data_IF_788116062776
#
_entry.id   IF_788116062776
#
_cell.length_a   1.000
_cell.length_b   1.000
_cell.length_c   1.000
_cell.angle_alpha   90.00
_cell.angle_beta   90.00
_cell.angle_gamma   90.00
#
_symmetry.space_group_name_H-M   'P 1'
#
loop_
_entity.id
_entity.type
_entity.pdbx_description
1 polymer ?
#
# COMPACT_ATOMS: atom_id res chain seq x y z
N UNK A 1 -1.73 -16.93 1.78
CA UNK A 1 -1.31 -15.87 2.73
C UNK A 1 -2.18 -15.54 4.41
N UNK A 2 -1.95 -15.92 5.53
CA UNK A 2 -2.70 -16.19 6.32
C UNK A 2 -2.73 -15.15 7.78
N UNK A 3 -3.68 -14.58 7.71
CA UNK A 3 -3.78 -13.37 8.80
C UNK A 3 -4.63 -13.54 10.09
N UNK A 4 -4.00 -13.28 10.87
CA UNK A 4 -4.33 -13.69 12.33
C UNK A 4 -6.24 -13.06 12.24
N UNK A 5 -6.67 -13.37 13.31
CA UNK A 5 -7.95 -12.91 13.48
C UNK A 5 -7.85 -11.20 14.32
N UNK A 6 -6.66 -11.15 14.80
CA UNK A 6 -6.59 -9.44 14.73
C UNK A 6 -6.17 -8.70 13.70
N UNK A 7 -5.55 -9.83 12.70
CA UNK A 7 -5.02 -8.60 11.59
C UNK A 7 -6.80 -8.44 10.77
N UNK A 8 -7.20 -9.20 10.47
CA UNK A 8 -8.45 -9.06 9.54
C UNK A 8 -9.57 -8.52 10.67
N UNK A 9 -10.03 -8.17 11.42
CA UNK A 9 -10.41 -7.39 12.79
C UNK A 9 -9.58 -5.84 12.20
N UNK A 10 -8.28 -5.37 12.30
CA UNK A 10 -7.93 -4.24 11.72
C UNK A 10 -7.87 -4.46 10.05
N UNK A 11 -7.55 -5.19 9.31
CA UNK A 11 -8.03 -4.73 7.61
C UNK A 11 -9.08 -4.04 7.85
N UNK A 12 -10.11 -5.09 8.64
CA UNK A 12 -11.86 -4.02 8.11
C UNK A 12 -11.59 -2.49 8.30
N UNK A 13 -11.13 -2.61 9.68
CA UNK A 13 -11.20 -1.62 10.21
C UNK A 13 -10.44 -0.55 9.40
N UNK A 14 -9.38 -0.57 9.03
CA UNK A 14 -8.62 0.08 8.61
C UNK A 14 -8.98 0.80 6.84
N UNK A 15 -9.84 -0.41 6.61
CA UNK A 15 -11.05 -0.15 4.84
C UNK A 15 -12.12 0.52 5.18
N UNK A 16 -12.36 0.82 6.43
CA UNK A 16 -13.57 2.00 6.37
C UNK A 16 -13.41 3.21 6.96
N UNK A 17 -12.02 3.23 7.74
CA UNK A 17 -11.35 4.12 8.49
C UNK A 17 -10.47 5.18 6.73
N UNK A 18 -10.88 4.29 5.93
CA UNK A 18 -9.60 5.06 4.90
C UNK A 18 -10.24 6.09 4.06
N UNK A 19 -9.48 7.43 3.98
CA UNK A 19 -9.85 8.56 2.91
C UNK A 19 -10.26 7.76 1.70
N UNK A 20 -10.65 8.73 0.76
CA UNK A 20 -11.16 8.30 -0.95
C UNK A 20 -10.09 8.87 -1.72
N UNK A 21 -8.92 8.43 -1.36
CA UNK A 21 -6.93 8.33 -1.56
C UNK A 21 -6.87 6.86 -1.20
N UNK A 22 -7.68 5.85 -0.44
CA UNK A 22 -7.35 5.12 0.60
C UNK A 22 -5.72 5.20 1.34
N UNK A 23 -5.94 5.99 1.34
CA UNK A 23 -5.19 6.43 2.71
C UNK A 23 -5.38 6.21 4.19
N UNK A 24 -4.08 5.89 4.90
CA UNK A 24 -4.48 6.07 6.13
C UNK A 24 -3.40 6.43 7.64
N UNK A 25 -3.42 7.22 8.12
CA UNK A 25 -2.30 7.35 9.36
C UNK A 25 -2.62 6.42 10.51
N UNK A 26 -1.22 6.20 10.85
CA UNK A 26 -1.29 5.46 11.93
C UNK A 26 -0.74 6.55 13.21
N UNK A 27 -1.85 7.45 13.58
CA UNK A 27 -2.16 8.27 14.40
C UNK A 27 -2.26 7.80 15.92
N UNK A 28 -2.39 8.56 17.05
CA UNK A 28 -2.91 7.93 18.05
C UNK A 28 -4.53 8.29 18.21
N UNK A 29 -5.35 8.82 17.04
CA UNK A 29 -6.76 8.95 17.44
C UNK A 29 -6.97 7.73 16.45
N UNK A 30 -6.43 7.05 15.63
CA UNK A 30 -7.24 5.94 14.98
C UNK A 30 -6.93 4.65 15.38
N UNK A 31 -5.60 4.72 16.44
CA UNK A 31 -5.15 3.37 17.43
C UNK A 31 -6.60 3.36 18.40
N UNK A 32 -7.26 4.73 19.21
CA UNK A 32 -7.95 4.91 20.03
C UNK A 32 -9.52 4.75 19.83
N UNK A 33 -9.97 4.84 18.29
CA UNK A 33 -10.48 4.61 17.29
C UNK A 33 -11.06 3.13 17.30
N UNK A 34 -9.96 2.45 16.54
CA UNK A 34 -9.45 0.99 16.95
C UNK A 34 -9.67 0.01 18.45
N UNK A 35 -9.64 0.55 18.79
CA UNK A 35 -9.52 0.09 20.62
C UNK A 35 -10.94 0.18 20.86
N UNK A 36 -11.11 1.58 20.43
CA UNK A 36 -13.39 1.45 20.67
C UNK A 36 -13.75 0.93 19.85
N UNK A 37 -13.43 0.28 18.94
CA UNK A 37 -14.16 -0.62 18.41
C UNK A 37 -14.14 -2.02 18.99
N UNK A 38 -12.86 -2.81 19.26
CA UNK A 38 -12.44 -3.81 19.75
C UNK A 38 -13.57 -3.83 21.18
N UNK A 39 -13.62 -3.03 22.19
CA UNK A 39 -14.32 -2.64 22.99
C UNK A 39 -16.20 -3.00 22.38
N UNK A 40 -16.34 -2.16 21.70
CA UNK A 40 -17.68 -2.42 21.17
C UNK A 40 -18.36 -3.76 20.60
N UNK A 41 -17.06 -4.58 19.86
CA UNK A 41 -17.27 -6.15 19.38
C UNK A 41 -17.13 -7.06 20.96
N UNK A 42 -16.72 -6.50 22.27
CA UNK A 42 -16.16 -7.48 23.07
C UNK A 42 -14.91 -8.05 23.02
N UNK A 43 -13.83 -7.36 22.82
CA UNK A 43 -12.53 -7.77 22.52
C UNK A 43 -11.47 -6.95 23.11
N UNK A 44 -10.53 -7.94 23.96
CA UNK A 44 -9.93 -7.12 24.67
C UNK A 44 -8.85 -5.49 23.99
N UNK A 45 -9.00 -4.53 24.52
CA UNK A 45 -8.21 -3.94 23.64
C UNK A 45 -6.49 -3.93 23.21
N UNK A 46 -6.01 -3.27 22.40
CA UNK A 46 -5.13 -3.82 22.11
C UNK A 46 -3.89 -2.39 22.20
N UNK A 47 -2.29 -2.77 23.00
CA UNK A 47 -1.43 -1.98 22.79
C UNK A 47 -0.87 -1.32 21.63
N UNK A 48 -0.67 0.18 21.39
CA UNK A 48 -0.04 0.62 20.55
C UNK A 48 1.03 -0.16 20.01
N UNK A 49 1.85 -0.99 20.87
CA UNK A 49 3.06 -2.02 19.83
C UNK A 49 2.43 -3.10 19.09
N UNK A 50 0.99 -3.71 19.39
CA UNK A 50 0.14 -4.51 18.96
C UNK A 50 0.03 -4.24 17.46
N UNK A 51 -0.93 -3.20 17.78
CA UNK A 51 -1.67 -1.67 16.73
C UNK A 51 -0.18 -2.15 15.52
N UNK A 52 0.42 -1.26 15.73
CA UNK A 52 1.88 -0.91 15.40
C UNK A 52 2.64 -2.27 14.34
N UNK A 53 2.09 -3.83 15.29
CA UNK A 53 2.15 -5.19 14.33
C UNK A 53 1.64 -4.70 13.36
N UNK A 54 0.82 -5.09 13.70
CA UNK A 54 -0.68 -5.23 12.74
C UNK A 54 -0.53 -4.61 11.29
N UNK A 55 0.08 -3.06 11.43
CA UNK A 55 0.32 -2.12 10.05
C UNK A 55 1.65 -2.57 9.69
N UNK A 56 2.58 -2.74 10.67
CA UNK A 56 3.83 -3.54 9.74
C UNK A 56 3.68 -5.47 9.03
N UNK A 57 2.56 -6.16 9.60
CA UNK A 57 2.16 -7.16 8.85
C UNK A 57 1.56 -7.02 7.70
N UNK A 58 0.67 -6.07 7.71
CA UNK A 58 0.01 -5.95 6.83
C UNK A 58 0.69 -5.12 5.65
N UNK A 59 1.51 -4.77 6.26
CA UNK A 59 2.57 -4.07 4.89
C UNK A 59 3.11 -5.11 4.16
N UNK A 60 3.86 -6.10 4.92
CA UNK A 60 4.51 -7.34 4.46
C UNK A 60 3.35 -7.81 3.47
N UNK A 61 2.11 -7.93 3.98
CA UNK A 61 1.56 -8.94 2.97
C UNK A 61 1.12 -8.12 1.86
N UNK A 62 1.51 -7.22 1.43
CA UNK A 62 0.84 -6.07 0.16
C UNK A 62 -0.38 -5.97 0.76
N UNK A 63 -1.34 -6.13 1.43
CA UNK A 63 -2.56 -4.99 1.54
C UNK A 63 -2.51 -3.99 1.84
N UNK A 64 -1.21 -3.04 2.39
CA UNK A 64 -1.35 -1.52 2.04
C UNK A 64 0.10 -1.61 2.01
N UNK A 65 0.89 -0.43 1.48
CA UNK A 65 2.12 0.13 1.45
C UNK A 65 2.24 1.24 1.88
N UNK A 66 3.61 1.55 2.97
CA UNK A 66 3.90 2.61 3.27
C UNK A 66 4.36 3.79 2.31
N UNK A 67 3.73 4.75 2.80
CA UNK A 67 3.96 5.97 1.63
C UNK A 67 5.13 6.62 2.58
N UNK A 68 5.86 7.81 1.29
CA UNK A 68 6.65 8.65 1.68
C UNK A 68 5.71 9.42 3.03
N UNK A 69 6.34 9.87 4.38
CA UNK A 69 5.85 10.11 5.05
C UNK A 69 5.71 9.83 6.68
N UNK A 70 5.84 10.05 7.83
CA UNK A 70 5.32 9.26 9.05
C UNK A 70 4.43 8.86 9.39
N UNK A 71 4.48 7.84 9.42
CA UNK A 71 2.91 6.42 9.33
C UNK A 71 1.98 6.87 8.77
N UNK A 72 2.07 6.86 7.79
CA UNK A 72 1.18 7.18 6.34
C UNK A 72 1.07 6.10 5.54
N UNK A 73 0.14 5.55 5.89
CA UNK A 73 -0.18 3.89 4.68
C UNK A 73 -1.12 4.22 3.64
N UNK A 74 -0.74 3.50 2.41
CA UNK A 74 -2.22 3.55 1.61
C UNK A 74 -2.69 1.94 1.37
N UNK A 75 -3.74 1.89 1.69
CA UNK A 75 -4.53 0.64 1.16
C UNK A 75 -4.53 -0.06 -0.16
N UNK A 76 -4.37 -0.96 -0.40
CA UNK A 76 -4.17 -1.75 -1.52
C UNK A 76 -4.81 -1.43 -2.51
N UNK A 77 -5.29 -0.49 -3.80
CA UNK A 77 -6.55 -0.45 -4.41
C UNK A 77 -6.82 -1.81 -5.48
N UNK A 78 -5.99 -2.73 -5.07
CA UNK A 78 -6.31 -4.03 -5.81
C UNK A 78 -7.64 -4.32 -5.37
N UNK A 79 -7.10 -4.20 -4.11
CA UNK A 79 -8.15 -5.50 -3.32
C UNK A 79 -9.16 -4.56 -2.42
N UNK A 80 -9.23 -3.05 -1.56
CA UNK A 80 -9.56 -2.42 -1.41
C UNK A 80 -10.10 -1.48 -1.90
N UNK A 81 -11.11 -0.22 -2.95
CA UNK A 81 -11.56 0.56 -2.94
C UNK A 81 -12.14 1.49 -2.50
N UNK A 82 -12.52 2.90 -2.13
CA UNK A 82 -14.05 3.49 -1.64
C UNK A 82 -13.96 4.40 -2.95
N UNK A 83 -15.39 3.49 -3.88
CA UNK A 83 -15.45 4.56 -4.68
C UNK A 83 -16.33 3.82 -6.00
N UNK A 84 -16.12 4.23 -7.20
CA UNK A 84 -16.40 3.07 -8.28
C UNK A 84 -15.18 2.53 -9.32
N UNK A 85 -15.37 1.49 -9.68
CA UNK A 85 -14.74 1.07 -10.35
C UNK A 85 -13.65 1.64 -11.53
N UNK A 86 -14.39 2.71 -11.87
CA UNK A 86 -13.61 3.79 -13.07
C UNK A 86 -12.50 4.47 -11.97
N UNK A 87 -13.19 4.75 -10.84
CA UNK A 87 -12.09 5.87 -10.42
C UNK A 87 -10.95 4.66 -9.99
N UNK A 88 -11.33 3.51 -9.56
CA UNK A 88 -10.30 2.34 -9.19
C UNK A 88 -9.54 2.08 -10.12
N UNK A 89 -9.88 2.26 -11.39
CA UNK A 89 -9.29 1.87 -12.75
C UNK A 89 -8.23 3.14 -13.16
N UNK A 90 -8.38 4.05 -12.76
CA UNK A 90 -8.12 5.64 -12.82
C UNK A 90 -6.67 5.50 -11.95
N UNK A 91 -6.81 5.14 -10.60
CA UNK A 91 -5.78 4.96 -9.33
C UNK A 91 -4.55 3.95 -10.10
N UNK A 92 -4.93 2.52 -10.60
CA UNK A 92 -4.34 1.41 -10.45
C UNK A 92 -3.25 1.82 -12.29
N UNK A 93 -3.79 2.29 -12.49
CA UNK A 93 -3.66 3.28 -13.43
C UNK A 93 -2.31 3.92 -13.77
N UNK A 94 -2.50 5.13 -13.19
CA UNK A 94 -1.93 6.04 -12.17
C UNK A 94 -0.30 5.68 -11.41
N UNK A 95 -0.85 4.53 -10.60
CA UNK A 95 0.57 3.93 -10.10
C UNK A 95 1.11 3.43 -10.93
N UNK A 96 0.73 2.19 -11.72
CA UNK A 96 1.29 1.56 -12.68
C UNK A 96 2.25 2.46 -13.94
N UNK A 97 1.32 3.43 -14.00
CA UNK A 97 2.53 4.60 -14.90
C UNK A 97 3.75 5.14 -14.18
N UNK A 98 3.34 5.85 -12.82
CA UNK A 98 4.34 6.25 -11.73
C UNK A 98 5.78 5.23 -11.42
N UNK A 99 5.01 4.11 -11.58
CA UNK A 99 6.46 2.59 -11.27
C UNK A 99 7.49 2.94 -12.75
N UNK A 100 6.90 2.72 -13.98
CA UNK A 100 7.46 3.08 -14.93
C UNK A 100 7.83 3.97 -15.73
N UNK A 101 7.54 5.22 -15.05
CA UNK A 101 7.89 6.96 -15.38
C UNK A 101 9.39 6.95 -15.49
N UNK A 102 10.20 6.41 -13.95
CA UNK A 102 11.28 6.04 -13.87
C UNK A 102 12.31 5.40 -14.93
N UNK A 103 12.24 4.39 -15.21
CA UNK A 103 12.61 3.35 -16.21
C UNK A 103 12.42 4.22 -17.66
N UNK A 104 11.41 4.57 -17.93
CA UNK A 104 11.23 5.14 -19.00
C UNK A 104 11.82 6.71 -19.34
N UNK A 105 12.00 7.27 -18.65
CA UNK A 105 12.43 8.78 -18.28
C UNK A 105 14.37 8.46 -18.25
N UNK A 106 14.79 7.51 -17.81
CA UNK A 106 16.16 6.90 -17.91
C UNK A 106 16.36 6.96 -19.03
N UNK A 107 16.09 5.83 -19.76
CA UNK A 107 15.73 5.17 -21.40
C UNK A 107 15.49 6.46 -21.77
N UNK A 108 15.16 7.18 -21.74
CA UNK A 108 14.19 8.37 -22.69
C UNK A 108 16.20 9.51 -23.07
N UNK A 109 16.20 9.76 -21.76
CA UNK A 109 17.57 10.59 -21.29
C UNK A 109 18.64 9.48 -22.57
N UNK A 110 19.13 8.01 -21.97
CA UNK A 110 20.41 7.58 -22.79
C UNK A 110 19.73 7.75 -23.67
N UNK A 111 18.87 7.68 -24.59
CA UNK A 111 18.95 7.43 -25.86
C UNK A 111 18.78 9.38 -26.75
N UNK A 112 18.49 10.06 -26.03
CA UNK A 112 18.65 11.78 -26.30
C UNK A 112 20.11 11.81 -26.09
N UNK A 113 21.12 11.36 -24.91
CA UNK A 113 22.60 11.58 -24.95
C UNK A 113 23.18 11.25 -26.01
N UNK A 114 22.84 10.52 -26.89
CA UNK A 114 23.56 9.70 -27.94
C UNK A 114 24.65 8.81 -27.55
N UNK A 115 24.86 8.26 -26.09
CA UNK A 115 25.30 7.04 -25.91
C UNK A 115 24.92 5.75 -26.30
N UNK A 116 24.93 5.66 -27.22
CA UNK A 116 25.00 3.95 -27.82
C UNK A 116 25.16 3.36 -26.53
N UNK A 117 24.18 2.45 -26.42
CA UNK A 117 24.08 1.32 -25.66
C UNK A 117 25.30 0.37 -25.95
N UNK A 118 26.56 0.24 -25.52
CA UNK A 118 26.88 -1.15 -25.94
C UNK A 118 26.06 -2.52 -26.20
N UNK A 119 25.79 -3.29 -26.75
CA UNK A 119 25.59 -4.54 -26.82
C UNK A 119 24.98 -4.67 -25.60
N UNK A 120 23.42 -5.01 -25.13
CA UNK A 120 22.46 -6.04 -25.19
C UNK A 120 23.25 -7.34 -25.43
N UNK A 121 23.90 -7.92 -25.26
CA UNK A 121 24.23 -9.63 -25.44
C UNK A 121 23.00 -10.41 -24.72
N UNK A 122 22.19 -10.63 -26.13
CA UNK A 122 21.45 -12.07 -25.47
C UNK A 122 21.86 -13.03 -25.60
N UNK A 123 22.02 -13.70 -24.21
CA UNK A 123 23.24 -15.24 -23.96
C UNK A 123 22.26 -15.87 -24.94
N UNK A 124 22.68 -16.83 -25.75
CA UNK A 124 22.11 -17.46 -26.83
C UNK A 124 21.84 -19.00 -25.55
N UNK A 125 20.44 -19.81 -26.00
CA UNK A 125 20.26 -20.81 -24.96
C UNK A 125 21.17 -21.91 -25.43
N UNK A 126 21.82 -22.66 -24.69
CA UNK A 126 22.18 -24.44 -24.50
C UNK A 126 21.25 -25.27 -25.00
#
# INVERSE_FOLDING_TARGET
>A
MKLSKSERIFLDFITEEMDDNNFIANSAQVRDKFNSLLTKIGQDIYSDTTIHRCFANLAKSHLISKTKGRGLYQVSPVFFFRGSEEQRAKVLRNILEAINKEPINKLRRKLLTGIKPSSFQVPEPD
#
